data_IF_722347205929
#
_entry.id   IF_722347205929
#
_cell.length_a   1.000
_cell.length_b   1.000
_cell.length_c   1.000
_cell.angle_alpha   90.00
_cell.angle_beta   90.00
_cell.angle_gamma   90.00
#
_symmetry.space_group_name_H-M   'P 1'
#
loop_
_entity.id
_entity.type
_entity.pdbx_description
1 polymer ?
#
# COMPACT_ATOMS: atom_id res chain seq x y z
N UNK A 1 -9.94 -1.30 -25.95
CA UNK A 1 -9.10 -1.29 -24.95
C UNK A 1 -9.46 -1.90 -23.76
N UNK A 2 -8.01 -3.11 -23.53
CA UNK A 2 -7.69 -3.88 -22.32
C UNK A 2 -9.58 -3.41 -21.43
N UNK A 3 -9.64 -4.36 -20.98
CA UNK A 3 -10.45 -4.67 -19.75
C UNK A 3 -11.04 -5.52 -18.97
N UNK A 4 -10.53 -4.92 -17.34
CA UNK A 4 -10.85 -5.70 -16.19
C UNK A 4 -12.25 -5.74 -15.49
N UNK A 5 -13.04 -6.61 -15.58
CA UNK A 5 -13.91 -7.06 -15.01
C UNK A 5 -13.82 -7.73 -13.35
N UNK A 6 -14.65 -6.73 -12.80
CA UNK A 6 -14.37 -7.21 -11.35
C UNK A 6 -15.66 -7.98 -10.80
N UNK A 7 -14.67 -9.48 -10.69
CA UNK A 7 -16.30 -10.55 -10.19
C UNK A 7 -16.49 -10.76 -8.92
N UNK A 8 -15.89 -10.14 -8.11
CA UNK A 8 -16.08 -10.46 -6.93
C UNK A 8 -15.03 -9.05 -6.05
N UNK A 9 -15.88 -7.81 -5.65
CA UNK A 9 -14.65 -7.43 -4.41
C UNK A 9 -15.43 -7.37 -2.92
N UNK A 10 -14.09 -7.23 -2.26
CA UNK A 10 -14.34 -7.26 -0.94
C UNK A 10 -14.79 -5.72 0.00
N UNK A 11 -15.36 -5.54 0.87
CA UNK A 11 -16.17 -4.31 1.26
C UNK A 11 -15.11 -3.80 1.50
N UNK A 12 -14.89 -2.29 0.47
CA UNK A 12 -13.66 -1.16 0.74
C UNK A 12 -12.87 -1.25 -0.27
N UNK A 13 -12.71 -2.41 -1.31
CA UNK A 13 -11.80 -2.40 -2.16
C UNK A 13 -11.89 -1.26 -3.21
N UNK A 14 -10.92 -0.13 -3.41
CA UNK A 14 -11.03 0.88 -3.79
C UNK A 14 -9.76 1.27 -5.04
N UNK A 15 -10.05 2.17 -5.61
CA UNK A 15 -9.06 2.85 -6.39
C UNK A 15 -8.15 4.07 -5.89
N UNK A 16 -6.85 3.62 -5.59
CA UNK A 16 -5.62 5.01 -5.16
C UNK A 16 -4.57 5.16 -5.84
N UNK A 17 -4.65 6.34 -6.04
CA UNK A 17 -3.25 6.72 -6.96
C UNK A 17 -2.38 7.78 -5.51
N UNK A 18 -1.43 8.30 -6.03
CA UNK A 18 -0.66 9.26 -5.46
C UNK A 18 -1.33 10.28 -4.19
N UNK A 19 -2.76 10.39 -4.42
CA UNK A 19 -3.50 11.38 -3.66
C UNK A 19 -3.84 12.55 -3.95
N UNK A 20 -4.63 13.49 -3.66
CA UNK A 20 -5.29 14.32 -4.42
C UNK A 20 -4.79 15.79 -3.47
N UNK A 21 -3.10 16.04 -3.98
CA UNK A 21 -2.87 17.44 -3.21
C UNK A 21 -3.19 18.32 -3.61
N UNK A 22 -2.67 19.54 -2.63
CA UNK A 22 -2.78 20.95 -2.55
C UNK A 22 -4.22 21.22 -2.32
N UNK A 23 -5.23 20.48 -2.02
CA UNK A 23 -6.75 20.81 -1.42
C UNK A 23 -6.85 20.69 -0.21
N UNK A 24 -5.94 20.51 0.75
CA UNK A 24 -6.37 20.04 2.13
C UNK A 24 -6.16 21.32 2.63
N UNK A 25 -5.97 22.60 2.25
CA UNK A 25 -6.41 23.83 2.84
C UNK A 25 -7.68 24.40 2.19
N UNK A 26 -8.47 23.38 1.96
CA UNK A 26 -9.86 23.73 1.24
C UNK A 26 -10.43 22.52 1.95
N UNK A 27 -10.50 22.06 3.28
CA UNK A 27 -11.42 21.05 3.43
C UNK A 27 -11.07 19.81 2.97
N UNK A 28 -10.45 19.39 1.60
CA UNK A 28 -10.78 18.06 1.13
C UNK A 28 -9.47 17.24 1.31
N UNK A 29 -9.85 16.09 2.17
CA UNK A 29 -8.21 15.38 2.57
C UNK A 29 -7.75 14.80 1.09
N UNK A 30 -6.60 14.39 1.11
CA UNK A 30 -5.64 13.72 0.21
C UNK A 30 -5.82 12.68 -0.20
N UNK A 31 -6.41 11.35 0.25
CA UNK A 31 -6.64 10.03 -0.15
C UNK A 31 -5.24 9.27 -0.12
N UNK A 32 -5.49 8.13 -0.88
CA UNK A 32 -4.52 7.57 -1.80
C UNK A 32 -4.16 6.36 -0.74
N UNK A 33 -3.15 5.66 -1.27
CA UNK A 33 -3.05 4.38 -0.74
C UNK A 33 -2.80 4.07 0.96
N UNK A 34 -3.40 2.91 1.35
CA UNK A 34 -2.77 3.11 2.78
C UNK A 34 -1.42 3.04 3.43
N UNK A 35 -0.83 1.95 2.82
CA UNK A 35 0.85 1.31 2.45
C UNK A 35 0.72 1.90 1.31
N UNK A 36 1.50 3.30 0.91
CA UNK A 36 2.20 3.87 -0.28
C UNK A 36 3.59 3.43 -0.76
N UNK A 37 4.13 2.57 -0.06
CA UNK A 37 5.32 1.78 -0.53
C UNK A 37 4.60 0.08 -1.35
N UNK A 38 4.01 -0.31 -0.75
CA UNK A 38 3.09 -1.48 -1.74
C UNK A 38 2.92 -0.63 -2.73
N UNK A 39 2.01 0.33 -2.56
CA UNK A 39 1.64 0.47 -4.20
C UNK A 39 2.28 1.12 -5.24
N UNK A 40 3.40 1.50 -4.40
CA UNK A 40 4.59 2.29 -5.36
C UNK A 40 5.09 1.23 -6.01
N UNK A 41 5.48 -0.09 -5.33
CA UNK A 41 5.78 -1.24 -5.62
C UNK A 41 4.82 -2.21 -6.66
N UNK A 42 4.16 -1.97 -6.45
CA UNK A 42 2.94 -3.03 -7.63
C UNK A 42 2.95 -1.86 -8.83
N UNK A 43 2.82 -0.49 -8.84
CA UNK A 43 3.16 0.09 -9.90
C UNK A 43 4.42 0.30 -10.73
N UNK A 44 5.46 -0.29 -10.07
CA UNK A 44 6.74 -0.04 -10.77
C UNK A 44 7.07 -2.09 -11.20
N UNK A 45 6.40 -2.60 -10.42
CA UNK A 45 6.22 -3.95 -10.91
C UNK A 45 5.67 -4.36 -12.50
N UNK A 46 4.25 -3.53 -12.41
CA UNK A 46 3.82 -3.15 -13.48
C UNK A 46 3.82 -2.37 -15.20
N UNK A 47 5.67 -1.98 -14.50
CA UNK A 47 6.25 -1.03 -15.60
C UNK A 47 5.37 0.45 -15.16
N UNK A 48 4.77 1.07 -14.47
CA UNK A 48 3.94 2.38 -14.13
C UNK A 48 4.69 3.18 -13.49
N UNK A 49 4.55 5.08 -13.35
CA UNK A 49 5.37 5.38 -12.22
C UNK A 49 4.86 4.91 -10.95
N UNK A 50 5.43 5.15 -9.77
CA UNK A 50 5.16 4.74 -8.38
C UNK A 50 3.92 5.36 -8.38
N UNK A 51 3.16 6.68 -8.50
CA UNK A 51 1.78 7.27 -7.86
C UNK A 51 0.72 6.61 -8.67
N UNK A 52 0.43 5.90 -9.73
CA UNK A 52 -0.26 5.76 -10.79
C UNK A 52 -1.22 5.27 -10.24
N UNK A 53 -2.25 5.19 -10.68
CA UNK A 53 -4.01 4.20 -9.78
C UNK A 53 -3.89 3.08 -10.04
N UNK A 54 -4.28 2.15 -8.76
CA UNK A 54 -3.96 0.95 -8.41
C UNK A 54 -5.17 1.00 -7.91
N UNK A 55 -5.61 -0.72 -7.60
CA UNK A 55 -7.21 -0.94 -7.23
C UNK A 55 -6.10 -1.51 -5.57
N UNK A 56 -6.47 -0.86 -4.49
CA UNK A 56 -6.59 -0.94 -3.13
C UNK A 56 -7.14 -2.65 -3.06
N UNK A 57 -6.72 -3.46 -2.14
CA UNK A 57 -7.36 -4.70 -1.54
C UNK A 57 -7.29 -5.05 -0.31
N UNK A 58 -8.40 -5.19 0.38
CA UNK A 58 -8.36 -5.08 1.51
C UNK A 58 -8.28 -6.82 2.13
N UNK A 59 -8.66 -7.45 3.52
CA UNK A 59 -8.98 -8.29 3.75
C UNK A 59 -9.91 -9.22 3.19
N UNK A 60 -10.94 -8.65 2.80
CA UNK A 60 -12.22 -8.68 1.98
C UNK A 60 -11.54 -9.77 0.70
N UNK A 61 -10.11 -9.22 0.25
CA UNK A 61 -10.13 -10.05 -1.04
C UNK A 61 -10.59 -9.75 -2.48
N UNK A 62 -9.86 -9.74 -3.37
CA UNK A 62 -10.86 -9.60 -5.20
C UNK A 62 -10.72 -10.68 -6.40
N UNK A 63 -11.69 -10.94 -6.67
CA UNK A 63 -12.09 -11.47 -7.98
C UNK A 63 -12.00 -10.52 -9.01
N UNK A 64 -11.23 -11.08 -10.05
CA UNK A 64 -11.23 -10.40 -11.53
C UNK A 64 -10.70 -10.94 -12.70
N UNK A 65 -11.53 -10.40 -13.91
CA UNK A 65 -11.24 -10.97 -14.79
C UNK A 65 -10.62 -10.59 -16.59
N UNK A 66 -10.29 -10.81 -17.42
CA UNK A 66 -10.35 -9.97 -18.57
C UNK A 66 -11.00 -10.18 -19.45
N UNK A 67 -12.03 -8.90 -19.61
CA UNK A 67 -13.00 -9.60 -20.84
C UNK A 67 -12.17 -9.55 -22.08
N UNK A 68 -11.70 -8.29 -22.63
CA UNK A 68 -11.32 -7.74 -24.21
C UNK A 68 -9.75 -7.41 -23.87
N UNK A 69 -9.33 -8.26 -24.68
CA UNK A 69 -7.34 -7.93 -24.35
C UNK A 69 -6.88 -8.00 -23.09
N UNK A 70 -5.74 -8.90 -23.43
CA UNK A 70 -4.80 -9.48 -21.97
C UNK A 70 -4.49 -7.55 -21.43
N UNK A 71 -4.78 -7.85 -20.14
CA UNK A 71 -4.28 -7.16 -19.08
C UNK A 71 -3.36 -7.67 -17.95
N UNK A 72 -2.08 -6.94 -17.96
CA UNK A 72 -0.86 -7.21 -17.04
C UNK A 72 -0.99 -6.50 -15.95
N UNK A 73 -0.97 -7.25 -14.83
CA UNK A 73 -1.16 -6.80 -13.46
C UNK A 73 -0.21 -6.69 -12.66
N UNK A 74 0.53 -5.87 -12.53
CA UNK A 74 1.96 -5.69 -10.87
C UNK A 74 0.92 -5.74 -9.50
N UNK A 75 1.58 -6.41 -8.96
CA UNK A 75 1.18 -6.62 -7.38
C UNK A 75 1.96 -6.72 -6.71
N UNK A 76 2.00 -6.05 -5.74
CA UNK A 76 2.56 -6.35 -4.06
C UNK A 76 1.91 -5.56 -2.95
N UNK A 77 2.37 -6.01 -1.65
CA UNK A 77 1.83 -5.57 -0.61
C UNK A 77 1.88 -6.96 0.48
N UNK A 78 0.39 -7.20 1.42
CA UNK A 78 0.44 -7.85 2.34
C UNK A 78 0.51 -9.67 1.53
N UNK A 79 0.88 -10.49 2.04
CA UNK A 79 1.25 -11.65 1.76
C UNK A 79 0.22 -12.55 1.73
N UNK A 80 -0.80 -11.97 0.31
CA UNK A 80 -2.05 -12.71 0.40
C UNK A 80 -2.08 -13.84 -0.73
N UNK A 81 -2.75 -14.38 -0.99
CA UNK A 81 -2.82 -15.62 -1.78
C UNK A 81 -3.19 -15.50 -3.00
N UNK A 82 -1.87 -14.60 -4.30
CA UNK A 82 -2.74 -14.72 -5.48
C UNK A 82 -2.61 -15.89 -6.23
N UNK A 83 -3.89 -16.37 -7.42
CA UNK A 83 -3.91 -17.40 -8.27
C UNK A 83 -4.09 -17.15 -9.56
N UNK A 84 -3.99 -17.31 -10.39
CA UNK A 84 -4.29 -17.36 -11.79
C UNK A 84 -5.29 -18.56 -12.24
N UNK A 85 -6.14 -19.07 -12.14
CA UNK A 85 -7.09 -20.19 -12.37
C UNK A 85 -6.13 -20.89 -10.72
N UNK A 86 -5.68 -22.21 -11.18
CA UNK A 86 -5.51 -22.99 -10.31
C UNK A 86 -3.70 -22.92 -9.72
N UNK A 87 -2.94 -21.68 -10.79
CA UNK A 87 -2.05 -21.79 -10.20
C UNK A 87 -1.73 -20.52 -9.85
N UNK A 88 -0.83 -20.96 -8.41
CA UNK A 88 -0.17 -19.94 -7.60
C UNK A 88 0.95 -19.41 -7.53
N UNK A 89 0.58 -18.02 -7.29
CA UNK A 89 1.57 -16.88 -8.16
C UNK A 89 2.43 -16.81 -6.48
N UNK A 90 4.01 -15.74 -6.74
CA UNK A 90 4.51 -15.53 -6.05
C UNK A 90 3.26 -14.64 -4.93
N UNK A 91 4.20 -13.76 -4.10
CA UNK A 91 3.65 -13.26 -3.19
C UNK A 91 3.41 -11.43 -3.48
N UNK A 92 4.49 -11.74 -4.33
CA UNK A 92 4.63 -10.39 -4.79
C UNK A 92 5.35 -10.69 -6.70
N UNK A 93 4.77 -9.72 -7.34
CA UNK A 93 4.96 -9.83 -9.13
C UNK A 93 4.52 -9.07 -10.23
N UNK A 94 4.53 -9.58 -11.18
CA UNK A 94 3.27 -8.87 -12.20
C UNK A 94 3.35 -10.47 -13.05
N UNK A 95 1.86 -10.28 -13.35
CA UNK A 95 1.17 -11.05 -13.74
C UNK A 95 0.20 -11.24 -15.38
N UNK A 96 0.47 -11.76 -16.26
CA UNK A 96 -0.53 -11.77 -17.20
C UNK A 96 -1.67 -12.24 -17.13
N UNK A 97 -2.68 -11.36 -17.39
CA UNK A 97 -4.28 -12.04 -16.91
C UNK A 97 -4.52 -11.56 -18.86
N UNK A 98 -5.08 -12.98 -19.19
CA UNK A 98 -5.65 -13.61 -20.44
C UNK A 98 -6.98 -13.15 -20.36
N UNK A 99 -7.73 -12.79 -21.68
CA UNK A 99 -8.92 -13.46 -21.60
C UNK A 99 -9.58 -14.30 -21.13
N UNK A 100 -10.58 -14.56 -20.37
CA UNK A 100 -11.16 -15.53 -19.70
C UNK A 100 -10.33 -15.86 -18.52
N UNK A 101 -9.22 -15.89 -18.17
CA UNK A 101 -8.35 -15.94 -16.82
C UNK A 101 -8.93 -15.16 -15.44
N UNK A 102 -8.99 -16.01 -14.82
CA UNK A 102 -9.67 -15.48 -12.96
C UNK A 102 -8.18 -15.53 -12.44
N UNK A 103 -8.00 -13.82 -11.90
CA UNK A 103 -7.20 -13.98 -10.86
C UNK A 103 -7.85 -13.36 -9.56
N UNK A 104 -7.53 -14.33 -8.71
CA UNK A 104 -7.88 -14.11 -7.20
C UNK A 104 -7.42 -13.80 -6.17
N UNK A 105 -7.60 -12.65 -5.39
CA UNK A 105 -6.52 -12.44 -4.40
C UNK A 105 -7.34 -12.77 -3.35
N UNK A 106 -6.60 -13.57 -2.19
CA UNK A 106 -7.23 -14.28 -0.55
C UNK A 106 -6.92 -13.57 0.16
N UNK A 107 -6.98 -12.86 1.36
CA UNK A 107 -6.05 -12.44 2.37
C UNK A 107 -5.35 -13.79 3.18
N UNK A 108 -4.50 -13.48 3.29
CA UNK A 108 -3.65 -14.25 4.09
C UNK A 108 -3.74 -14.50 6.30
N UNK A 109 -3.11 -15.00 6.73
CA UNK A 109 -2.87 -14.84 8.29
C UNK A 109 -2.65 -13.11 8.78
N UNK A 110 -1.76 -12.45 7.70
CA UNK A 110 -1.04 -11.57 8.12
C UNK A 110 -0.95 -10.59 7.21
N UNK A 111 -1.35 -9.01 7.65
CA UNK A 111 -1.09 -8.06 6.69
C UNK A 111 -2.66 -7.62 6.27
N UNK A 112 -2.54 -6.48 5.67
CA UNK A 112 -4.51 -5.91 5.89
C UNK A 112 -4.23 -5.36 3.91
N UNK A 113 -3.30 -4.99 3.50
CA UNK A 113 -3.45 -4.40 2.07
C UNK A 113 -2.46 -4.93 0.84
N UNK A 114 -2.79 -4.93 0.12
CA UNK A 114 -2.50 -5.77 -1.06
C UNK A 114 -2.97 -4.59 -2.15
N UNK A 115 -2.15 -4.25 -3.45
CA UNK A 115 -2.19 -3.49 -4.36
C UNK A 115 -2.36 -3.90 -5.49
N UNK A 116 -2.89 -4.21 -6.62
CA UNK A 116 -3.27 -4.42 -8.26
C UNK A 116 -2.96 -3.81 -8.77
N UNK A 117 -1.93 -3.52 -9.69
CA UNK A 117 -1.23 -2.12 -10.74
C UNK A 117 -1.66 -2.99 -12.47
N UNK A 118 -2.76 -2.13 -12.81
CA UNK A 118 -2.92 -2.22 -14.22
C UNK A 118 -1.78 -1.86 -15.42
N UNK A 119 -1.03 -2.22 -15.56
CA UNK A 119 0.12 -2.07 -16.99
C UNK A 119 -0.73 -0.44 -17.64
N UNK A 120 -0.13 0.39 -17.30
CA UNK A 120 -0.66 1.42 -18.40
C UNK A 120 -1.59 2.52 -17.40
N UNK A 121 -1.99 2.13 -16.13
CA UNK A 121 -3.08 2.69 -15.13
C UNK A 121 -4.37 2.22 -15.61
N UNK A 122 -5.22 2.92 -14.30
CA UNK A 122 -6.66 3.10 -14.51
C UNK A 122 -7.19 3.82 -15.43
N UNK A 123 -7.22 3.67 -16.76
CA UNK A 123 -8.38 4.92 -17.39
C UNK A 123 -10.21 5.67 -17.05
N UNK A 124 -9.37 6.75 -16.26
CA UNK A 124 -10.42 7.31 -15.67
C UNK A 124 -10.18 8.76 -15.93
N UNK A 125 -11.24 10.03 -15.13
CA UNK A 125 -11.23 10.95 -15.23
C UNK A 125 -11.34 11.50 -14.10
N UNK A 126 -9.76 11.97 -13.39
CA UNK A 126 -9.53 12.34 -12.24
C UNK A 126 -10.49 13.10 -11.52
N UNK A 127 -10.92 13.15 -10.20
CA UNK A 127 -11.92 14.32 -9.39
C UNK A 127 -10.54 15.13 -8.61
N UNK A 128 -10.59 16.23 -9.27
CA UNK A 128 -9.49 17.55 -8.61
C UNK A 128 -8.18 17.10 -8.49
N UNK A 129 -8.18 16.60 -9.93
CA UNK A 129 -6.42 15.58 -9.86
C UNK A 129 -5.84 14.51 -9.08
N UNK A 130 -7.13 13.78 -8.96
CA UNK A 130 -6.83 12.30 -8.03
C UNK A 130 -7.84 11.23 -8.69
N UNK A 131 -7.55 10.07 -9.14
CA UNK A 131 -8.31 9.11 -8.84
C UNK A 131 -8.30 8.48 -7.69
N UNK A 132 -8.07 8.89 -6.27
CA UNK A 132 -7.80 8.52 -5.31
C UNK A 132 -9.37 8.27 -4.72
N UNK A 133 -10.32 7.09 -3.93
CA UNK A 133 -11.44 7.11 -3.62
C UNK A 133 -11.23 7.42 -2.26
N UNK A 134 -11.68 8.61 -1.85
CA UNK A 134 -12.39 8.93 -0.45
C UNK A 134 -14.04 8.62 0.29
N UNK A 135 -14.12 7.27 0.75
CA UNK A 135 -14.98 6.62 1.25
C UNK A 135 -15.75 7.66 2.56
N UNK A 136 -15.46 8.43 2.93
CA UNK A 136 -15.90 9.04 3.61
C UNK A 136 -16.78 10.69 2.73
N UNK A 137 -16.25 11.42 2.09
CA UNK A 137 -16.78 12.45 1.27
C UNK A 137 -17.37 11.95 0.24
N UNK A 138 -16.95 10.30 -0.76
CA UNK A 138 -17.50 10.43 -1.83
C UNK A 138 -16.95 10.78 -3.05
N UNK A 139 -15.87 11.98 -2.75
CA UNK A 139 -14.99 12.34 -3.37
C UNK A 139 -14.04 11.12 -4.33
N UNK A 140 -13.61 11.23 -5.62
CA UNK A 140 -13.13 10.22 -6.19
C UNK A 140 -14.12 8.90 -7.03
N UNK A 141 -13.45 8.39 -7.41
CA UNK A 141 -14.20 6.98 -7.92
C UNK A 141 -15.09 6.19 -6.76
N UNK A 142 -16.21 5.76 -6.92
CA UNK A 142 -17.24 4.64 -6.44
C UNK A 142 -16.25 3.49 -5.77
N UNK A 143 -16.48 3.07 -4.75
CA UNK A 143 -15.41 1.86 -4.22
C UNK A 143 -16.35 0.36 -4.99
N UNK A 144 -15.35 -0.04 -5.69
CA UNK A 144 -15.50 -1.12 -6.41
C UNK A 144 -16.91 -2.46 -5.96
N UNK A 145 -17.05 -2.63 -7.01
CA UNK A 145 -18.64 -3.65 -6.54
C UNK A 145 -18.43 -4.88 -7.77
N UNK A 146 -19.05 -6.29 -7.52
CA UNK A 146 -19.05 -7.14 -8.50
C UNK A 146 -19.92 -6.71 -9.48
N UNK A 147 -19.33 -7.02 -10.93
CA UNK A 147 -19.83 -6.23 -11.92
C UNK A 147 -19.26 -4.97 -12.60
N UNK A 148 -18.56 -4.49 -11.74
CA UNK A 148 -18.27 -3.56 -12.42
C UNK A 148 -17.15 -3.65 -13.42
N UNK A 149 -16.71 -2.81 -14.42
CA UNK A 149 -15.58 -2.98 -15.45
C UNK A 149 -14.49 -1.66 -15.09
N UNK A 150 -13.34 -1.94 -14.99
CA UNK A 150 -12.27 -1.04 -15.44
C UNK A 150 -11.57 -0.90 -16.53
N UNK A 151 -11.77 0.26 -17.21
CA UNK A 151 -10.64 0.25 -18.96
C UNK A 151 -9.27 0.76 -17.90
N UNK A 152 -8.48 0.29 -18.88
CA UNK A 152 -7.09 0.36 -18.88
C UNK A 152 -6.57 0.80 -19.95
N UNK A 153 -5.34 1.61 -19.62
CA UNK A 153 -4.73 2.19 -20.68
C UNK A 153 -3.91 1.52 -21.61
N UNK A 154 -3.72 1.41 -22.59
CA UNK A 154 -2.69 0.71 -23.70
C UNK A 154 -1.44 1.05 -22.69
N UNK A 155 -0.94 -0.43 -22.63
CA UNK A 155 0.52 -0.13 -22.68
C UNK A 155 1.27 -1.31 -23.54
N UNK A 156 2.78 -1.53 -23.33
CA UNK A 156 3.44 -2.17 -24.18
C UNK A 156 3.20 -3.22 -23.48
N UNK A 157 4.70 -4.26 -24.13
CA UNK A 157 4.66 -5.68 -24.29
C UNK A 157 4.98 -5.92 -22.47
N UNK A 158 4.08 -6.70 -21.59
CA UNK A 158 4.60 -7.10 -20.40
C UNK A 158 5.19 -8.07 -20.13
N UNK A 159 5.55 -7.75 -19.08
CA UNK A 159 6.91 -8.99 -18.95
C UNK A 159 6.13 -9.24 -17.46
N UNK A 160 5.89 -10.88 -17.63
CA UNK A 160 5.64 -11.54 -16.38
C UNK A 160 6.65 -11.27 -15.13
N UNK A 161 6.39 -11.28 -14.38
CA UNK A 161 7.64 -10.59 -13.00
C UNK A 161 7.01 -11.62 -11.61
N UNK A 162 8.33 -12.57 -11.19
CA UNK A 162 8.61 -12.81 -9.67
C UNK A 162 9.05 -11.88 -8.91
N UNK A 163 8.74 -11.39 -7.42
CA UNK A 163 9.49 -10.96 -6.98
C UNK A 163 9.22 -11.18 -5.49
N UNK A 164 10.51 -11.21 -4.43
CA UNK A 164 10.09 -11.83 -3.34
C UNK A 164 9.18 -10.49 -2.59
N UNK A 165 8.75 -11.02 -1.36
CA UNK A 165 7.76 -10.61 -0.72
C UNK A 165 8.94 -9.24 0.23
N UNK A 166 8.51 -8.37 0.78
CA UNK A 166 9.06 -7.04 1.50
C UNK A 166 9.23 -8.17 2.69
N UNK A 167 10.64 -7.94 3.29
CA UNK A 167 10.74 -8.27 4.61
C UNK A 167 9.51 -7.91 5.38
N UNK A 168 8.93 -9.33 6.22
CA UNK A 168 7.92 -8.81 7.34
C UNK A 168 8.70 -8.04 8.59
N UNK A 169 8.10 -7.54 9.48
CA UNK A 169 8.64 -7.18 10.63
C UNK A 169 8.40 -7.97 11.77
N UNK A 170 9.40 -8.49 12.44
CA UNK A 170 9.06 -9.56 14.02
C UNK A 170 7.82 -8.78 14.86
N UNK A 171 6.98 -9.44 15.35
CA UNK A 171 6.40 -8.57 16.12
C UNK A 171 6.75 -8.32 17.64
N UNK A 172 7.00 -7.43 18.56
CA UNK A 172 5.80 -6.38 18.31
C UNK A 172 6.40 -5.33 17.25
N UNK A 173 6.01 -4.80 16.46
CA UNK A 173 6.85 -3.69 15.66
C UNK A 173 6.76 -2.44 16.49
N UNK A 174 8.25 -2.05 16.12
CA UNK A 174 8.46 -0.58 16.68
C UNK A 174 8.10 0.41 15.34
N UNK A 175 7.10 1.29 15.68
CA UNK A 175 6.93 2.69 14.92
C UNK A 175 7.88 3.91 15.05
N UNK A 176 8.24 4.28 14.42
CA UNK A 176 8.93 6.03 14.36
C UNK A 176 8.76 6.78 14.23
N UNK A 177 8.22 8.04 15.56
CA UNK A 177 7.69 9.06 15.83
C UNK A 177 8.84 10.49 16.52
N UNK A 178 8.56 11.18 14.98
CA UNK A 178 8.71 12.33 15.62
C UNK A 178 8.15 12.97 16.33
N UNK A 179 8.30 13.62 17.44
CA UNK A 179 7.89 14.51 18.76
C UNK A 179 7.09 15.53 18.33
N UNK A 180 6.18 15.92 18.89
CA UNK A 180 5.42 17.16 18.19
C UNK A 180 4.50 17.47 17.51
N UNK A 181 3.74 18.84 17.26
CA UNK A 181 4.01 20.18 17.74
C UNK A 181 3.57 19.92 18.89
N UNK A 182 2.52 19.32 19.46
CA UNK A 182 1.92 19.72 20.96
C UNK A 182 2.77 18.51 22.07
N UNK A 183 3.69 17.72 21.78
CA UNK A 183 4.27 17.51 22.80
C UNK A 183 4.51 17.94 24.68
N UNK A 184 4.46 19.33 24.38
CA UNK A 184 4.52 19.67 25.69
C UNK A 184 2.61 19.88 26.46
N UNK A 185 1.87 19.28 25.38
CA UNK A 185 0.70 19.27 26.08
C UNK A 185 0.66 17.86 26.67
N UNK A 186 1.60 16.73 26.57
CA UNK A 186 1.64 15.81 28.08
C UNK A 186 2.81 15.61 28.78
N UNK A 187 2.24 15.11 29.98
CA UNK A 187 3.39 15.77 31.03
C UNK A 187 4.60 14.70 30.60
N UNK A 188 6.00 14.66 31.54
CA UNK A 188 6.89 13.86 31.19
C UNK A 188 6.80 12.71 31.09
N UNK A 189 5.74 11.96 32.27
CA UNK A 189 5.61 10.47 32.21
C UNK A 189 4.89 10.32 31.46
N UNK A 190 4.07 11.21 30.53
CA UNK A 190 2.54 10.45 29.31
C UNK A 190 3.87 10.23 28.49
N UNK A 191 4.96 11.51 28.44
CA UNK A 191 5.74 10.99 27.08
C UNK A 191 6.45 9.68 27.43
N UNK A 192 7.39 9.65 28.57
CA UNK A 192 7.93 8.36 28.59
C UNK A 192 6.90 7.41 28.85
N UNK A 193 6.00 7.35 29.10
CA UNK A 193 4.80 5.75 28.84
C UNK A 193 4.63 5.60 27.78
N UNK A 194 4.46 6.45 26.68
CA UNK A 194 4.06 6.50 25.24
C UNK A 194 4.98 5.36 24.56
N UNK A 195 6.74 6.18 24.79
CA UNK A 195 7.53 5.40 24.18
C UNK A 195 8.45 4.15 24.90
N UNK A 196 7.94 4.01 26.24
CA UNK A 196 8.40 3.10 26.98
C UNK A 196 7.22 1.44 26.98
N UNK A 197 5.97 1.72 26.67
CA UNK A 197 4.85 0.67 27.00
C UNK A 197 4.54 0.51 25.56
N UNK A 198 3.91 -0.81 25.69
CA UNK A 198 3.54 -1.39 24.56
C UNK A 198 1.88 -1.21 24.17
N UNK A 199 1.65 -0.66 23.09
CA UNK A 199 0.33 -0.54 22.64
C UNK A 199 -0.61 -1.65 21.89
N UNK A 200 -1.87 -1.97 21.40
CA UNK A 200 -2.54 -2.76 21.04
C UNK A 200 -3.20 -2.10 20.01
N UNK A 201 -3.21 -2.66 18.43
CA UNK A 201 -4.54 -1.81 17.40
C UNK A 201 -5.60 -2.05 17.98
N UNK A 202 -6.78 -1.35 18.20
CA UNK A 202 -7.87 -1.25 18.07
C UNK A 202 -9.11 -2.09 17.35
N UNK A 203 -10.30 -2.41 17.47
CA UNK A 203 -10.65 -2.93 16.42
C UNK A 203 -11.23 -1.90 15.79
N UNK A 204 -11.32 -0.53 16.15
CA UNK A 204 -11.40 1.10 15.73
C UNK A 204 -10.45 1.18 15.05
N UNK A 205 -10.22 0.54 14.16
CA UNK A 205 -9.30 1.08 12.58
C UNK A 205 -9.94 1.18 11.61
N UNK A 206 -9.65 2.02 10.54
CA UNK A 206 -10.24 2.24 9.03
C UNK A 206 -9.22 3.24 8.95
N UNK A 207 -9.58 3.42 7.42
CA UNK A 207 -8.18 4.71 6.82
C UNK A 207 -8.80 5.98 7.04
N UNK A 208 -9.20 6.11 8.07
CA UNK A 208 -9.46 7.65 8.71
C UNK A 208 -8.27 7.44 9.52
N UNK A 209 -7.94 6.27 10.33
CA UNK A 209 -7.14 6.33 11.94
C UNK A 209 -6.96 4.89 12.76
N UNK A 210 -6.40 4.52 13.43
CA UNK A 210 -6.37 3.57 13.87
C UNK A 210 -5.74 4.20 15.73
N UNK A 211 -7.01 3.68 15.83
CA UNK A 211 -7.01 3.69 17.37
C UNK A 211 -5.85 2.70 18.18
N UNK A 212 -5.59 3.01 19.22
CA UNK A 212 -4.73 2.12 20.42
C UNK A 212 -5.27 2.10 21.13
N UNK A 213 -5.00 0.90 21.79
CA UNK A 213 -5.07 0.40 23.60
C UNK A 213 -4.30 0.07 24.22
N UNK A 214 -4.03 0.31 25.30
CA UNK A 214 -2.75 0.48 25.56
C UNK A 214 -2.54 1.50 27.25
N UNK A 215 -2.19 1.44 27.75
CA UNK A 215 -1.76 2.58 29.26
C UNK A 215 -2.42 4.15 28.48
N UNK A 216 -3.39 5.12 29.73
CA UNK A 216 -4.04 6.16 28.90
C UNK A 216 -3.16 7.12 29.34
N UNK A 217 -2.48 8.46 28.35
CA UNK A 217 -1.51 9.43 28.54
C UNK A 217 -2.41 10.51 29.13
N UNK A 218 -1.51 10.66 30.07
CA UNK A 218 -2.28 12.34 31.16
C UNK A 218 -2.06 13.30 30.02
N UNK A 219 -2.76 14.43 29.83
CA UNK A 219 -2.58 15.81 29.37
C UNK A 219 -2.01 16.58 30.52
N UNK A 220 -0.72 17.53 29.96
CA UNK A 220 -0.35 18.49 31.20
C UNK A 220 -1.53 19.99 31.12
N UNK A 221 -1.97 20.24 29.98
CA UNK A 221 -2.28 21.79 29.64
C UNK A 221 -3.72 21.43 28.81
N UNK A 222 -4.23 19.98 29.41
CA UNK A 222 -5.98 19.95 28.65
C UNK A 222 -5.59 18.88 27.65
N UNK A 223 -6.86 18.53 27.01
CA UNK A 223 -7.61 17.81 25.88
C UNK A 223 -7.51 18.14 24.52
N UNK A 224 -7.82 20.10 24.45
CA UNK A 224 -8.67 20.52 23.26
C UNK A 224 -7.48 21.72 23.20
N UNK A 225 -7.52 21.61 22.02
CA UNK A 225 -6.15 22.90 21.28
C UNK A 225 -7.38 23.25 20.31
N UNK A 226 -7.09 24.74 19.92
CA UNK A 226 -8.12 25.37 18.66
C UNK A 226 -7.99 24.45 17.57
N UNK A 227 -8.32 24.20 16.72
CA UNK A 227 -8.39 23.31 15.34
C UNK A 227 -7.42 23.80 14.44
N UNK A 228 -6.05 22.61 14.32
CA UNK A 228 -5.55 22.95 13.55
C UNK A 228 -5.16 21.95 12.40
N UNK A 229 -4.40 21.81 11.44
CA UNK A 229 -3.90 21.47 10.21
C UNK A 229 -3.49 20.07 10.86
N UNK A 230 -4.01 18.44 10.13
CA UNK A 230 -3.57 17.12 10.19
C UNK A 230 -2.75 16.92 9.56
N UNK A 231 -1.67 16.24 9.90
CA UNK A 231 -0.85 15.47 8.62
C UNK A 231 -0.88 14.16 8.83
N UNK A 232 -0.54 13.10 7.69
CA UNK A 232 -0.67 12.06 8.15
C UNK A 232 0.53 10.82 9.05
N UNK A 233 0.08 10.44 9.72
CA UNK A 233 1.11 9.73 11.03
C UNK A 233 0.64 10.90 12.49
N UNK A 234 -0.27 11.38 12.20
CA UNK A 234 -0.30 12.42 13.43
C UNK A 234 -1.00 11.35 14.05
N UNK A 235 -0.43 11.43 15.50
CA UNK A 235 -1.27 10.59 16.65
C UNK A 235 -1.88 12.12 17.63
N UNK A 236 -3.06 11.91 17.29
CA UNK A 236 -4.13 12.46 18.26
C UNK A 236 -4.25 11.93 19.68
N UNK A 237 -4.22 12.43 20.52
CA UNK A 237 -4.69 11.87 21.80
C UNK A 237 -6.15 12.98 22.52
N UNK A 238 -7.35 12.04 22.59
CA UNK A 238 -8.59 12.56 23.04
C UNK A 238 -8.39 12.75 24.69
N UNK A 239 -10.00 13.11 25.23
CA UNK A 239 -9.82 13.21 26.42
C UNK A 239 -9.89 11.69 27.28
N UNK A 240 -9.99 10.85 26.46
CA UNK A 240 -9.66 9.34 27.26
C UNK A 240 -8.46 9.65 27.34
N UNK A 241 -7.51 9.40 26.92
CA UNK A 241 -6.28 9.55 27.42
C UNK A 241 -5.50 8.07 25.69
N UNK A 242 -6.49 7.83 24.95
CA UNK A 242 -6.02 6.72 24.43
C UNK A 242 -5.52 7.17 22.73
N UNK A 243 -4.36 6.95 22.44
CA UNK A 243 -3.38 7.46 20.82
C UNK A 243 -4.47 6.94 19.96
N UNK A 244 -4.42 7.79 18.91
CA UNK A 244 -5.41 7.66 17.37
C UNK A 244 -4.08 7.76 16.50
N UNK A 245 -3.44 6.99 15.69
CA UNK A 245 -2.75 7.39 14.35
C UNK A 245 -3.34 8.04 13.26
N UNK A 246 -3.02 8.92 13.00
CA UNK A 246 -4.22 9.46 11.67
C UNK A 246 -3.24 9.09 10.46
N UNK A 247 -4.56 8.19 9.48
CA UNK A 247 -4.24 7.46 8.11
C UNK A 247 -4.74 8.53 6.53
N UNK A 248 -4.52 7.59 5.62
CA UNK A 248 -4.86 7.93 4.53
C UNK A 248 -5.91 9.02 4.46
N UNK A 249 -7.25 8.54 5.33
CA UNK A 249 -8.50 9.43 5.14
C UNK A 249 -8.69 10.50 5.93
N UNK A 250 -7.64 10.35 7.18
CA UNK A 250 -7.42 11.35 8.34
C UNK A 250 -8.39 12.85 7.64
N UNK A 251 -9.20 13.26 8.62
CA UNK A 251 -9.86 14.48 8.84
C UNK A 251 -8.56 15.89 8.42
N UNK A 252 -8.95 17.04 7.46
CA UNK A 252 -7.93 18.01 7.65
C UNK A 252 -7.60 18.94 8.58
N UNK A 253 -8.18 18.67 9.53
CA UNK A 253 -8.39 19.59 10.90
C UNK A 253 -8.69 19.16 12.08
N UNK A 254 -7.95 19.19 13.22
CA UNK A 254 -8.91 18.30 14.49
C UNK A 254 -8.75 19.27 15.65
N UNK A 255 -9.20 19.32 16.46
CA UNK A 255 -9.10 20.09 17.64
C UNK A 255 -8.10 18.91 19.29
N UNK A 256 -7.60 18.10 19.15
CA UNK A 256 -7.05 17.12 19.83
C UNK A 256 -5.44 17.67 19.52
N UNK A 257 -4.57 17.78 20.75
CA UNK A 257 -3.30 17.81 20.39
C UNK A 257 -2.54 16.35 20.44
N UNK A 258 -1.65 16.74 19.20
CA UNK A 258 -0.62 15.41 18.58
C UNK A 258 0.90 15.64 19.44
N UNK A 259 0.91 14.32 19.61
CA UNK A 259 1.57 14.31 20.77
C UNK A 259 2.95 13.87 19.62
N UNK A 260 2.53 13.61 18.70
CA UNK A 260 4.00 13.11 17.57
C UNK A 260 3.86 12.88 15.99
N UNK A 261 4.27 12.67 15.21
CA UNK A 261 3.92 12.07 14.15
C UNK A 261 4.93 10.73 13.50
N UNK A 262 3.89 9.40 13.49
CA UNK A 262 4.52 8.27 12.42
C UNK A 262 5.40 8.84 11.83
N UNK A 263 6.77 8.71 11.40
CA UNK A 263 7.27 8.82 10.06
C UNK A 263 6.89 8.00 8.75
N UNK A 264 6.92 8.85 7.74
CA UNK A 264 6.19 8.39 6.30
C UNK A 264 6.80 7.11 5.99
N UNK A 265 7.92 6.32 6.11
CA UNK A 265 8.57 5.46 5.89
C UNK A 265 8.18 4.14 6.66
N UNK A 266 7.42 4.11 8.24
CA UNK A 266 6.51 3.27 8.69
C UNK A 266 5.53 3.76 8.63
N UNK A 267 4.58 4.21 7.89
CA UNK A 267 3.07 4.25 7.95
C UNK A 267 2.45 2.84 7.44
N UNK A 268 2.99 2.33 6.24
CA UNK A 268 2.94 0.98 5.50
C UNK A 268 2.72 0.09 6.27
N UNK A 269 3.93 -0.05 7.47
CA UNK A 269 4.57 -1.05 8.32
C UNK A 269 2.72 -0.98 9.68
N UNK A 270 2.39 0.23 9.97
CA UNK A 270 0.98 0.77 10.40
C UNK A 270 0.19 -0.19 9.90
N UNK A 271 -0.22 0.52 8.89
CA UNK A 271 -1.34 0.14 7.70
C UNK A 271 -1.29 -1.61 7.55
N UNK A 272 -0.38 -2.43 7.61
CA UNK A 272 -0.63 -3.30 7.40
C UNK A 272 -1.25 -4.29 8.69
N UNK A 273 -0.65 -3.78 9.97
CA UNK A 273 -1.31 -4.22 11.23
C UNK A 273 -3.22 -4.39 11.13
N UNK A 274 -3.21 -5.48 12.02
CA UNK A 274 -4.49 -5.49 12.13
C UNK A 274 -5.10 -5.77 13.54
N UNK A 275 -6.02 -5.70 13.74
CA UNK A 275 -7.00 -5.17 15.83
C UNK A 275 -6.04 -6.48 16.08
N UNK A 276 -5.55 -6.07 17.08
CA UNK A 276 -4.94 -7.17 18.28
C UNK A 276 -3.33 -6.64 18.12
N UNK A 277 -2.90 -6.51 16.96
CA UNK A 277 -1.48 -6.30 16.90
C UNK A 277 -1.08 -5.66 17.45
N UNK A 278 0.28 -6.15 18.54
CA UNK A 278 1.23 -5.48 19.14
C UNK A 278 1.97 -4.48 18.65
N UNK A 279 2.49 -3.25 19.09
CA UNK A 279 3.17 -1.67 18.49
C UNK A 279 3.82 -1.37 20.00
N UNK A 280 5.27 -1.16 19.18
CA UNK A 280 5.91 0.25 20.28
C UNK A 280 6.04 1.35 19.44
N UNK A 281 6.31 2.24 20.30
CA UNK A 281 7.05 3.66 19.32
C UNK A 281 8.69 4.13 19.71
N UNK A 282 9.41 4.64 19.05
CA UNK A 282 10.89 5.05 19.61
C UNK A 282 10.51 6.47 18.70
N UNK A 283 10.91 7.52 19.91
CA UNK A 283 11.30 8.89 19.23
C UNK A 283 12.98 8.92 18.40
N UNK A 284 12.61 9.68 17.05
CA UNK A 284 13.61 9.81 16.36
C UNK A 284 13.73 11.37 15.89
N UNK A 285 14.69 11.94 15.18
CA UNK A 285 14.92 13.63 14.86
C UNK A 285 13.87 13.73 13.59
N UNK A 286 13.84 14.57 12.71
CA UNK A 286 13.37 15.13 11.74
C UNK A 286 14.69 14.54 10.72
N UNK A 287 15.46 14.52 10.60
CA UNK A 287 16.86 14.21 10.24
C UNK A 287 17.05 12.44 10.05
N UNK A 288 16.78 11.94 10.96
CA UNK A 288 16.47 10.55 11.02
C UNK A 288 15.20 10.07 10.35
N UNK A 289 14.09 10.87 10.34
CA UNK A 289 13.01 10.46 9.84
C UNK A 289 13.35 10.61 7.76
N UNK A 290 14.04 11.47 7.48
CA UNK A 290 14.52 12.10 6.64
C UNK A 290 15.06 11.19 5.65
N UNK A 291 16.30 10.65 6.37
CA UNK A 291 17.09 9.67 6.02
C UNK A 291 16.38 8.06 5.92
N UNK A 292 15.70 7.94 6.80
CA UNK A 292 14.68 6.84 6.97
C UNK A 292 13.58 6.62 5.15
N UNK A 293 13.16 7.93 4.91
CA UNK A 293 12.77 8.01 3.89
C UNK A 293 13.32 8.05 2.18
N UNK A 294 14.51 8.20 2.58
CA UNK A 294 15.32 8.40 1.64
C UNK A 294 15.74 6.86 1.23
N UNK A 295 16.02 6.25 2.67
CA UNK A 295 16.14 4.62 2.38
C UNK A 295 15.26 4.16 1.50
N UNK A 296 13.80 3.99 2.02
CA UNK A 296 12.52 3.61 1.67
C UNK A 296 12.47 3.79 0.11
N UNK A 297 13.02 5.05 -0.72
CA UNK A 297 12.77 5.62 -1.65
C UNK A 297 13.73 4.57 -2.65
N UNK A 298 15.18 4.52 -1.89
CA UNK A 298 16.21 3.91 -2.65
C UNK A 298 15.87 2.11 -2.99
N UNK A 299 15.28 1.67 -2.02
CA UNK A 299 14.74 0.03 -1.84
C UNK A 299 13.58 0.04 -3.05
N UNK A 300 12.43 1.15 -2.99
CA UNK A 300 11.52 0.97 -4.23
C UNK A 300 12.79 1.39 -5.88
N UNK A 301 13.24 2.01 -6.00
CA UNK A 301 13.83 1.96 -6.99
C UNK A 301 14.67 0.86 -7.87
N UNK A 302 15.22 0.41 -6.84
CA UNK A 302 15.81 -1.26 -6.98
C UNK A 302 14.64 -2.10 -6.69
N UNK A 303 13.95 -1.94 -6.73
CA UNK A 303 12.59 -3.10 -7.10
C UNK A 303 12.73 -4.53 -8.28
N UNK A 304 13.02 -3.64 -9.33
CA UNK A 304 13.15 -4.32 -10.41
C UNK A 304 14.42 -4.99 -10.82
N UNK A 305 15.93 -4.36 -10.19
CA UNK A 305 17.01 -5.74 -9.77
C UNK A 305 16.59 -6.69 -9.13
N UNK A 306 15.82 -6.82 -8.48
CA UNK A 306 15.13 -7.66 -7.45
C UNK A 306 13.94 -8.87 -7.94
N UNK A 307 13.29 -8.06 -8.96
CA UNK A 307 12.53 -8.99 -10.03
C UNK A 307 13.37 -9.93 -11.35
N UNK A 308 12.43 -11.07 -11.52
CA UNK A 308 13.47 -12.20 -11.98
C UNK A 308 11.97 -12.10 -13.11
N UNK A 309 12.39 -12.70 -14.58
CA UNK A 309 11.30 -12.91 -15.32
C UNK A 309 10.81 -14.24 -14.92
N UNK A 310 9.28 -14.14 -14.99
CA UNK A 310 8.87 -15.50 -14.48
C UNK A 310 9.25 -16.75 -16.12
N UNK A 311 10.09 -17.46 -15.56
CA UNK A 311 10.40 -18.57 -16.84
C UNK A 311 8.92 -19.23 -16.50
N UNK A 312 8.90 -19.48 -18.05
CA UNK A 312 7.66 -20.38 -18.79
C UNK A 312 7.53 -21.43 -18.15
N UNK A 313 6.53 -22.61 -17.91
CA UNK A 313 6.84 -23.84 -17.95
C UNK A 313 8.39 -24.58 -18.42
N UNK A 314 9.15 -24.56 -17.20
CA UNK A 314 10.36 -25.28 -17.68
C UNK A 314 10.33 -26.85 -17.24
N UNK A 315 8.91 -27.88 -17.61
CA UNK A 315 8.66 -29.22 -17.49
C UNK A 315 9.77 -29.51 -18.82
N UNK A 316 10.27 -30.66 -18.10
CA UNK A 316 11.11 -31.46 -19.26
C UNK A 316 10.44 -31.78 -20.73
N UNK A 317 8.99 -31.66 -20.48
CA UNK A 317 8.59 -31.72 -21.81
C UNK A 317 8.21 -30.65 -22.39
N UNK A 318 8.05 -29.49 -22.23
CA UNK A 318 8.55 -28.36 -22.57
C UNK A 318 9.83 -27.69 -23.07
N UNK A 319 10.87 -28.31 -22.30
CA UNK A 319 12.21 -27.93 -22.04
C UNK A 319 12.60 -28.83 -23.57
N UNK A 320 11.89 -29.79 -24.22
CA UNK A 320 12.27 -30.79 -25.02
C UNK A 320 11.68 -30.17 -26.59
N UNK A 321 10.30 -29.42 -26.39
CA UNK A 321 9.40 -29.51 -27.20
C UNK A 321 9.99 -27.60 -27.92
N UNK A 322 10.85 -27.14 -27.15
CA UNK A 322 11.67 -26.10 -27.76
C UNK A 322 12.96 -26.22 -28.74
N UNK A 323 13.36 -25.87 -29.48
CA UNK A 323 14.78 -26.08 -29.83
C UNK A 323 15.30 -25.01 -29.52
N UNK A 324 15.92 -25.83 -28.46
CA UNK A 324 16.86 -24.80 -27.42
C UNK A 324 18.79 -24.37 -28.30
N UNK A 325 18.74 -25.21 -29.42
CA UNK A 325 19.50 -24.84 -30.62
C UNK A 325 19.83 -23.23 -31.27
N UNK A 326 20.17 -22.14 -30.11
CA UNK A 326 20.63 -21.03 -30.84
C UNK A 326 22.18 -20.82 -31.43
N UNK A 327 22.73 -21.44 -32.31
CA UNK A 327 23.83 -21.41 -32.99
C UNK A 327 24.60 -22.22 -32.69
N UNK A 328 25.35 -23.04 -33.57
CA UNK A 328 26.42 -23.82 -33.99
C UNK A 328 27.70 -23.25 -34.00
N UNK A 329 28.52 -22.77 -33.40
CA UNK A 329 29.63 -22.35 -33.93
C UNK A 329 30.79 -23.44 -34.33
N UNK A 330 31.44 -23.43 -35.58
CA UNK A 330 32.24 -24.04 -36.14
C UNK A 330 33.17 -23.44 -35.61
N UNK A 331 34.81 -24.51 -35.54
CA UNK A 331 35.61 -23.00 -35.08
C UNK A 331 36.42 -22.74 -36.47
N UNK A 332 35.80 -22.48 -37.44
CA UNK A 332 36.40 -21.90 -39.21
C UNK A 332 35.84 -20.29 -38.58
N UNK A 333 34.94 -20.05 -38.28
CA UNK A 333 34.09 -19.01 -37.53
C UNK A 333 34.93 -17.58 -36.99
N UNK A 334 36.24 -17.96 -36.91
CA UNK A 334 36.82 -16.47 -36.74
C UNK A 334 37.78 -16.62 -37.65
N UNK A 335 37.57 -15.73 -38.84
CA UNK A 335 38.48 -15.21 -39.92
C UNK A 335 37.84 -13.84 -40.51
N UNK A 336 38.10 -12.75 -40.17
CA UNK A 336 37.65 -11.23 -40.84
C UNK A 336 37.28 -10.27 -39.43
#
# INVERSE_FOLDING_TARGET
MPRLRILRAGPGTTIQDAGRRGWLRFGVTEGGPMDWIAHARANILAGNAPGTAAIEVGIGGIELQADEGAVSLGYAGAPFAVTRGAVALAAAGCVRVEPGDRLTVKAAAVGSWLYLSPSGGVAANPVLGSLATSLRTGVGPAPLASGDVLAVDPAGEPTELVCAAEPQDNAPITLRVVPGPQDDYFSQTALARFFGEAYRVSTRCDRMGYRLEGPPLQHAKGFNIVSDAIALGAIQVPGDGLPIVLMADRQPTGGYPKLGHVIRADIGRLAQCRPGAELRFAPVSVEAARTELLAALERLRTTLDRAQRRSGDLSSERLLSINLIGGVYAPSDRAG
#
